data_IF_614465589961
#
_entry.id   IF_614465589961
#
_cell.length_a   1.000
_cell.length_b   1.000
_cell.length_c   1.000
_cell.angle_alpha   90.00
_cell.angle_beta   90.00
_cell.angle_gamma   90.00
#
_symmetry.space_group_name_H-M   'P 1'
#
loop_
_entity.id
_entity.type
_entity.pdbx_description
1 polymer ?
#
# COMPACT_ATOMS: atom_id res chain seq x y z
N UNK A 1 7.35 28.06 4.06
CA UNK A 1 7.19 27.50 4.67
C UNK A 1 5.98 26.25 5.30
N UNK A 2 5.36 25.10 5.46
CA UNK A 2 4.67 24.54 6.06
C UNK A 2 4.63 24.23 7.39
N UNK A 3 3.09 24.25 7.55
CA UNK A 3 2.85 24.20 9.20
C UNK A 3 2.58 22.60 9.34
N UNK A 4 2.80 21.61 10.10
CA UNK A 4 2.29 20.57 10.84
C UNK A 4 1.90 20.35 12.41
N UNK A 5 0.54 19.57 12.68
CA UNK A 5 0.66 19.70 13.44
C UNK A 5 0.31 17.96 14.05
N UNK A 6 1.37 17.66 15.62
CA UNK A 6 0.50 16.58 16.10
C UNK A 6 -0.06 16.49 17.07
N UNK A 7 -1.15 15.97 17.52
CA UNK A 7 -1.65 15.69 18.80
C UNK A 7 -1.91 14.32 18.74
N UNK A 8 -1.81 13.70 20.55
CA UNK A 8 -1.83 12.92 21.02
C UNK A 8 -2.16 12.60 22.13
N UNK A 9 -2.59 11.23 22.96
CA UNK A 9 -2.05 10.80 23.98
C UNK A 9 -1.68 9.88 24.31
N UNK A 10 -0.30 10.11 25.37
CA UNK A 10 0.26 8.84 25.40
C UNK A 10 0.48 8.27 27.08
N UNK A 11 -0.09 7.08 26.85
CA UNK A 11 -0.42 6.28 28.51
C UNK A 11 1.26 5.67 28.79
N UNK A 12 1.34 5.41 30.18
CA UNK A 12 2.34 4.68 30.64
C UNK A 12 2.23 3.88 31.66
N UNK A 13 2.18 2.84 31.89
CA UNK A 13 2.10 1.93 33.36
C UNK A 13 3.34 1.27 33.64
N UNK A 14 3.83 1.20 34.81
CA UNK A 14 4.89 0.61 35.44
C UNK A 14 4.32 -0.12 36.68
N UNK A 15 4.11 -1.72 36.89
CA UNK A 15 3.75 -2.26 37.66
C UNK A 15 4.58 -3.77 37.63
N UNK A 16 4.66 -3.74 39.16
CA UNK A 16 5.25 -4.74 40.04
C UNK A 16 3.82 -5.22 40.68
N UNK A 17 4.12 -6.76 39.62
CA UNK A 17 3.02 -7.65 39.56
C UNK A 17 3.11 -8.30 40.69
N UNK A 18 4.11 -9.52 41.01
CA UNK A 18 4.64 -9.53 42.32
C UNK A 18 5.97 -9.33 42.78
N UNK A 19 6.75 -9.47 43.51
CA UNK A 19 7.90 -8.93 44.93
C UNK A 19 8.08 -10.04 45.88
N UNK A 20 8.56 -11.56 45.79
CA UNK A 20 8.96 -12.21 46.79
C UNK A 20 10.34 -12.50 47.07
N UNK A 21 10.89 -12.61 48.39
CA UNK A 21 12.18 -12.85 48.54
C UNK A 21 13.13 -13.31 47.74
N UNK A 22 12.65 -14.31 46.47
CA UNK A 22 13.33 -14.79 45.10
C UNK A 22 12.94 -15.02 44.24
N UNK A 23 11.46 -14.47 44.09
CA UNK A 23 10.77 -14.00 42.76
C UNK A 23 10.77 -12.31 43.05
N UNK A 24 10.50 -11.65 41.42
CA UNK A 24 10.45 -10.37 41.45
C UNK A 24 9.81 -10.63 39.67
N UNK A 25 8.55 -9.85 39.71
CA UNK A 25 8.26 -9.59 38.02
C UNK A 25 7.53 -8.07 38.10
N UNK A 26 8.12 -7.38 37.14
CA UNK A 26 7.79 -6.35 36.72
C UNK A 26 7.45 -6.33 35.44
N UNK A 27 6.28 -5.20 34.71
CA UNK A 27 5.64 -4.78 33.64
C UNK A 27 5.65 -3.16 33.48
N UNK A 28 5.95 -3.09 32.76
CA UNK A 28 6.51 -1.89 31.19
C UNK A 28 5.59 -1.85 30.44
N UNK A 29 4.44 -1.12 30.22
CA UNK A 29 3.58 -0.79 29.05
C UNK A 29 3.33 0.28 28.64
N UNK A 30 3.33 1.31 27.71
CA UNK A 30 3.45 2.10 27.46
C UNK A 30 2.93 2.01 25.56
N UNK A 31 1.30 2.63 25.61
CA UNK A 31 1.00 3.04 24.17
C UNK A 31 0.72 4.50 24.02
N UNK A 32 0.92 5.19 22.50
CA UNK A 32 0.88 6.20 22.19
C UNK A 32 -0.22 6.44 20.80
N UNK A 33 -0.83 6.97 20.61
CA UNK A 33 -2.25 7.79 19.90
C UNK A 33 -1.84 8.56 19.47
N UNK A 34 -1.45 9.22 18.40
CA UNK A 34 -0.60 10.34 17.55
C UNK A 34 -1.39 10.50 16.41
N UNK A 35 -1.86 11.58 16.18
CA UNK A 35 -2.81 12.50 14.62
C UNK A 35 -1.95 13.22 14.90
N UNK A 36 -1.47 13.06 13.31
CA UNK A 36 -0.36 14.41 12.18
C UNK A 36 -1.59 14.94 11.69
N UNK A 37 -1.37 16.10 11.55
CA UNK A 37 -2.13 16.54 10.08
C UNK A 37 -1.14 18.01 9.84
N UNK A 38 -0.98 17.93 8.32
CA UNK A 38 -0.75 18.94 7.58
C UNK A 38 -1.47 20.40 7.10
N UNK A 39 -1.16 21.27 8.61
CA UNK A 39 -1.89 22.22 8.10
C UNK A 39 -2.16 23.37 7.11
N UNK A 40 -0.76 23.43 6.69
CA UNK A 40 -0.16 24.82 5.50
C UNK A 40 0.70 23.89 4.83
N UNK A 41 0.96 24.65 3.59
CA UNK A 41 2.14 24.49 2.43
C UNK A 41 2.26 25.86 2.08
N UNK A 42 3.42 26.59 1.47
CA UNK A 42 3.46 27.72 0.98
C UNK A 42 2.39 28.19 0.14
N UNK A 43 1.99 29.52 0.15
CA UNK A 43 0.94 30.01 -0.05
C UNK A 43 0.75 29.57 -1.37
N UNK A 44 -0.85 29.35 -1.57
CA UNK A 44 -1.56 28.36 -2.55
C UNK A 44 -0.96 26.98 -2.92
N UNK A 45 -0.63 26.63 -2.24
CA UNK A 45 -0.25 25.25 -2.22
C UNK A 45 -1.20 24.12 -1.60
N UNK A 46 -1.92 23.51 -2.17
CA UNK A 46 -2.72 22.74 -1.45
C UNK A 46 -2.27 21.12 -1.38
N UNK A 47 -1.49 20.68 -2.33
CA UNK A 47 -0.65 19.34 -2.03
C UNK A 47 0.86 19.29 -2.21
N UNK A 48 1.53 18.13 -2.15
CA UNK A 48 2.98 18.53 -2.29
C UNK A 48 3.19 16.39 -2.85
N UNK A 49 3.56 16.69 -3.75
CA UNK A 49 4.28 15.08 -4.22
C UNK A 49 5.40 14.56 -3.83
N UNK A 50 5.46 13.47 -3.41
CA UNK A 50 6.88 12.70 -2.95
C UNK A 50 7.39 11.39 -3.68
N UNK A 51 8.12 11.00 -4.27
CA UNK A 51 8.77 9.27 -4.64
C UNK A 51 9.64 9.08 -3.30
N UNK A 52 9.03 7.75 -3.34
CA UNK A 52 10.10 7.07 -2.56
C UNK A 52 11.38 6.68 -2.88
N UNK A 53 11.89 6.82 -4.24
CA UNK A 53 13.10 6.53 -4.76
C UNK A 53 13.97 5.15 -4.79
N UNK A 54 12.64 4.44 -4.45
CA UNK A 54 12.80 2.64 -4.23
C UNK A 54 14.00 2.07 -5.45
N UNK A 55 13.90 2.78 -6.83
CA UNK A 55 13.94 2.06 -8.13
C UNK A 55 14.52 3.30 -8.87
N UNK A 56 15.77 3.62 -9.10
CA UNK A 56 16.14 4.97 -10.36
C UNK A 56 15.03 4.50 -11.61
N UNK A 57 14.36 3.89 -12.25
CA UNK A 57 13.34 4.07 -13.14
C UNK A 57 12.14 3.51 -12.65
N UNK A 58 11.86 3.97 -11.60
CA UNK A 58 10.13 4.20 -10.93
C UNK A 58 10.24 5.45 -10.66
N UNK A 59 9.36 6.42 -11.71
CA UNK A 59 9.12 7.81 -12.14
C UNK A 59 8.20 8.37 -11.59
N UNK A 60 7.07 7.66 -11.06
CA UNK A 60 5.90 7.89 -10.50
C UNK A 60 5.89 8.41 -8.90
N UNK A 61 4.98 9.62 -8.98
CA UNK A 61 4.44 10.09 -7.15
C UNK A 61 4.18 8.50 -6.52
N UNK A 62 4.37 8.64 -5.30
CA UNK A 62 3.81 7.18 -4.69
C UNK A 62 3.33 7.73 -3.72
N UNK A 63 4.15 8.99 -3.00
CA UNK A 63 3.43 9.41 -1.78
C UNK A 63 2.79 10.90 -2.17
N UNK A 64 1.83 11.42 -1.36
CA UNK A 64 1.18 12.49 -0.96
C UNK A 64 0.97 13.42 0.01
N UNK A 65 1.08 14.64 0.02
CA UNK A 65 0.92 15.65 1.37
C UNK A 65 -0.14 16.38 1.05
N UNK A 66 -1.22 16.64 1.86
CA UNK A 66 -2.42 17.23 1.21
C UNK A 66 -2.66 17.89 2.71
N UNK A 67 -3.13 19.09 2.11
CA UNK A 67 -3.51 20.08 3.47
C UNK A 67 -4.42 20.03 3.87
N UNK A 68 -4.89 19.17 5.48
CA UNK A 68 -6.08 18.98 6.21
C UNK A 68 -5.63 17.15 6.24
N UNK A 69 -4.84 16.49 5.75
CA UNK A 69 -4.72 15.33 6.24
C UNK A 69 -3.42 15.11 6.71
N UNK A 70 -3.35 13.78 6.94
CA UNK A 70 -1.91 13.25 7.92
C UNK A 70 -0.73 13.30 6.43
N UNK A 71 0.35 13.12 7.03
CA UNK A 71 1.46 13.58 6.28
C UNK A 71 1.45 11.44 5.98
N UNK A 72 2.33 11.00 4.85
CA UNK A 72 2.83 9.32 4.87
C UNK A 72 1.89 8.89 3.99
N UNK A 73 0.65 9.47 3.15
CA UNK A 73 -0.41 9.46 2.28
C UNK A 73 0.59 8.62 1.00
N UNK A 74 -0.46 7.52 0.91
CA UNK A 74 0.24 6.51 -0.10
C UNK A 74 -0.76 6.72 -1.35
N UNK A 75 -0.13 7.76 -2.43
CA UNK A 75 -1.15 7.98 -3.31
C UNK A 75 -1.09 7.33 -4.75
N UNK A 76 -2.10 6.87 -5.69
CA UNK A 76 -2.26 5.84 -6.21
C UNK A 76 -3.47 5.79 -7.28
N UNK A 77 -3.71 4.24 -7.46
CA UNK A 77 -4.99 4.03 -8.07
C UNK A 77 -5.20 2.54 -7.20
N UNK A 78 -6.72 2.39 -7.03
CA UNK A 78 -7.55 1.50 -6.65
C UNK A 78 -7.57 0.06 -7.45
N UNK A 79 -6.84 -0.73 -6.99
CA UNK A 79 -6.96 -1.92 -7.91
C UNK A 79 -8.45 -2.47 -7.77
N UNK A 80 -8.37 -2.95 -8.55
CA UNK A 80 -9.75 -3.58 -9.29
C UNK A 80 -10.03 -4.91 -9.72
N UNK A 81 -8.91 -5.45 -9.71
CA UNK A 81 -8.93 -6.73 -10.60
C UNK A 81 -7.78 -6.74 -12.14
N UNK A 82 -8.63 -7.56 -12.60
CA UNK A 82 -7.67 -8.02 -13.90
C UNK A 82 -8.90 -7.98 -14.77
N UNK A 83 -9.09 -7.96 -15.91
CA UNK A 83 -9.84 -7.42 -16.93
C UNK A 83 -9.54 -9.01 -17.44
N UNK A 84 -10.81 -9.53 -17.50
CA UNK A 84 -11.53 -11.05 -18.38
C UNK A 84 -11.61 -11.48 -19.61
N UNK A 85 -12.13 -12.14 -20.36
CA UNK A 85 -12.24 -12.42 -21.63
C UNK A 85 -14.05 -11.93 -21.64
N UNK A 86 -14.91 -12.25 -20.37
CA UNK A 86 -16.04 -11.17 -20.10
C UNK A 86 -16.26 -9.77 -20.22
N UNK A 87 -14.87 -8.91 -20.25
CA UNK A 87 -15.09 -7.69 -20.70
C UNK A 87 -14.91 -7.36 -21.67
N UNK A 88 -14.78 -8.23 -22.87
CA UNK A 88 -14.46 -7.85 -23.93
C UNK A 88 -15.60 -8.73 -25.18
N UNK A 89 -15.66 -8.28 -26.51
CA UNK A 89 -16.52 -9.18 -27.63
C UNK A 89 -15.34 -9.19 -28.60
N UNK A 90 -15.18 -10.55 -29.28
CA UNK A 90 -14.76 -10.88 -30.38
C UNK A 90 -15.60 -9.85 -31.50
N UNK A 91 -14.40 -9.17 -32.42
CA UNK A 91 -14.73 -9.10 -33.83
C UNK A 91 -15.26 -10.44 -34.61
N UNK A 92 -16.39 -10.59 -35.31
CA UNK A 92 -16.20 -11.59 -36.46
C UNK A 92 -15.63 -11.44 -37.43
N UNK A 93 -14.33 -12.71 -37.83
CA UNK A 93 -13.28 -12.55 -38.36
C UNK A 93 -12.46 -12.27 -38.39
N UNK A 94 -11.97 -11.27 -37.12
CA UNK A 94 -10.68 -10.65 -36.46
C UNK A 94 -11.02 -11.68 -35.24
N UNK A 95 -9.33 -11.88 -34.80
CA UNK A 95 -8.53 -11.87 -33.62
C UNK A 95 -8.62 -11.03 -32.75
N UNK A 96 -9.30 -9.53 -32.74
CA UNK A 96 -9.39 -8.36 -32.44
C UNK A 96 -10.06 -8.49 -31.12
N UNK A 97 -10.33 -8.19 -29.87
CA UNK A 97 -11.15 -8.01 -29.03
C UNK A 97 -11.66 -7.20 -28.28
N UNK A 98 -12.82 -6.19 -28.58
CA UNK A 98 -13.25 -4.73 -28.22
C UNK A 98 -13.81 -4.67 -26.90
N UNK A 99 -13.48 -3.94 -26.19
CA UNK A 99 -13.78 -3.62 -24.47
C UNK A 99 -15.20 -3.10 -24.33
N UNK A 100 -16.40 -3.98 -23.51
CA UNK A 100 -17.27 -3.89 -23.67
C UNK A 100 -17.60 -2.47 -22.99
N UNK A 101 -18.93 -2.37 -23.87
CA UNK A 101 -19.87 -0.76 -23.50
C UNK A 101 -19.98 -0.57 -21.48
N UNK A 102 -19.54 0.17 -21.04
CA UNK A 102 -19.72 0.28 -19.58
C UNK A 102 -18.94 -0.59 -18.62
N UNK A 103 -17.52 -1.30 -19.60
CA UNK A 103 -16.28 -1.41 -19.17
C UNK A 103 -15.54 -0.30 -18.95
N UNK A 104 -14.84 0.38 -17.61
CA UNK A 104 -14.18 1.22 -17.61
C UNK A 104 -12.89 0.54 -18.54
N UNK A 105 -12.38 1.78 -19.42
CA UNK A 105 -11.19 1.73 -19.90
C UNK A 105 -9.69 2.43 -19.42
N UNK A 106 -8.71 1.58 -19.93
CA UNK A 106 -7.55 2.26 -19.41
C UNK A 106 -6.29 2.31 -20.68
N UNK A 107 -5.90 3.83 -20.93
CA UNK A 107 -5.70 4.30 -21.98
C UNK A 107 -4.21 4.00 -21.74
N UNK A 108 -3.44 3.86 -20.83
CA UNK A 108 -2.33 3.87 -20.30
C UNK A 108 -1.69 2.69 -20.64
N UNK A 109 -2.31 1.67 -20.59
CA UNK A 109 -2.48 0.23 -21.41
C UNK A 109 -2.09 0.38 -22.74
N UNK A 110 -2.46 1.15 -23.48
CA UNK A 110 -2.44 1.04 -25.20
C UNK A 110 -2.55 -0.09 -25.63
N UNK A 111 -1.80 -0.78 -26.46
CA UNK A 111 -2.11 -2.00 -26.89
C UNK A 111 -2.01 -3.47 -26.28
N UNK A 112 -1.79 -3.42 -24.82
CA UNK A 112 -2.08 -4.20 -23.65
C UNK A 112 -3.55 -4.51 -23.28
N UNK A 113 -3.86 -3.17 -23.45
CA UNK A 113 -5.40 -3.22 -23.37
C UNK A 113 -6.61 -4.48 -23.52
N UNK A 114 -6.37 -5.89 -23.13
CA UNK A 114 -6.81 -7.38 -22.99
C UNK A 114 -6.84 -8.22 -21.54
N UNK A 115 -7.26 -8.77 -22.03
CA UNK A 115 -7.82 -9.87 -20.77
C UNK A 115 -6.50 -10.30 -20.71
N UNK A 116 -5.84 -10.30 -19.09
CA UNK A 116 -5.17 -10.58 -18.46
C UNK A 116 -4.41 -9.09 -17.96
N UNK A 117 -4.52 -8.14 -18.48
CA UNK A 117 -4.42 -6.28 -17.85
C UNK A 117 -5.07 -6.34 -16.76
N UNK A 118 -4.34 -5.14 -15.77
CA UNK A 118 -4.61 -4.64 -15.09
C UNK A 118 -5.90 -3.54 -15.20
N UNK A 119 -6.68 -3.48 -13.82
CA UNK A 119 -8.00 -2.78 -13.67
C UNK A 119 -7.86 -2.28 -12.77
N UNK A 120 -8.36 -0.93 -12.32
CA UNK A 120 -8.19 0.04 -11.59
C UNK A 120 -9.54 0.55 -11.68
N UNK A 121 -10.07 0.65 -10.54
CA UNK A 121 -11.72 1.54 -10.01
C UNK A 121 -11.36 2.82 -10.50
N UNK A 122 -12.57 3.34 -10.81
CA UNK A 122 -12.84 4.61 -12.07
C UNK A 122 -13.22 5.12 -10.68
N UNK A 123 -12.96 6.34 -10.65
CA UNK A 123 -12.93 7.37 -9.21
C UNK A 123 -14.35 8.02 -9.67
N UNK A 124 -13.75 9.08 -10.55
CA UNK A 124 -15.13 9.76 -11.29
C UNK A 124 -16.17 9.22 -11.90
N UNK A 125 -16.33 8.25 -12.23
CA UNK A 125 -17.17 7.68 -12.74
C UNK A 125 -17.46 7.94 -14.61
N UNK A 126 -16.48 8.39 -15.15
CA UNK A 126 -16.31 8.59 -16.73
C UNK A 126 -16.05 7.85 -17.36
N UNK A 127 -15.60 6.57 -16.99
CA UNK A 127 -15.60 4.99 -17.87
C UNK A 127 -14.17 5.34 -18.06
N UNK A 128 -13.14 6.40 -17.90
CA UNK A 128 -11.98 6.49 -18.20
C UNK A 128 -10.85 6.46 -16.79
N UNK A 129 -9.96 5.33 -16.99
CA UNK A 129 -8.86 5.74 -16.44
C UNK A 129 -8.08 6.60 -16.22
N UNK A 130 -7.73 7.45 -15.52
CA UNK A 130 -6.60 8.74 -15.89
C UNK A 130 -6.09 8.99 -15.08
N UNK A 131 -5.34 10.07 -14.30
CA UNK A 131 -4.73 10.73 -13.54
C UNK A 131 -5.61 11.42 -12.35
N UNK A 132 -6.81 11.37 -12.46
CA UNK A 132 -8.12 12.05 -11.64
C UNK A 132 -8.30 10.83 -10.85
N UNK A 133 -8.25 9.14 -10.95
CA UNK A 133 -8.79 8.58 -10.70
C UNK A 133 -7.39 7.66 -9.52
N UNK A 134 -6.63 8.61 -9.68
CA UNK A 134 -5.63 8.01 -8.49
C UNK A 134 -6.21 9.01 -6.94
N UNK A 135 -5.85 7.83 -6.29
CA UNK A 135 -6.86 8.31 -4.84
C UNK A 135 -5.66 8.26 -3.49
N UNK A 136 -5.99 8.67 -2.44
CA UNK A 136 -5.36 7.93 -1.14
C UNK A 136 -5.62 6.13 -1.25
N UNK A 137 -4.71 5.55 -1.36
CA UNK A 137 -4.32 3.88 -1.19
C UNK A 137 -4.33 3.63 0.26
N UNK A 138 -3.65 4.42 1.07
CA UNK A 138 -2.66 4.12 2.48
C UNK A 138 -2.21 4.64 2.82
N UNK A 139 -2.12 4.77 4.30
CA UNK A 139 -1.39 5.51 4.85
C UNK A 139 -0.38 5.48 5.55
N UNK A 140 1.25 5.45 5.68
CA UNK A 140 2.04 4.81 6.65
C UNK A 140 2.16 5.16 7.87
N UNK A 141 1.78 6.16 8.25
CA UNK A 141 1.31 6.58 9.75
C UNK A 141 1.07 5.52 10.48
N UNK A 142 1.00 4.67 11.78
CA UNK A 142 0.62 4.08 12.82
C UNK A 142 -1.10 5.07 13.46
N UNK A 143 -2.04 4.33 13.81
CA UNK A 143 -2.80 5.20 14.57
C UNK A 143 -2.37 5.32 15.86
N UNK A 144 -1.96 3.90 16.35
CA UNK A 144 -1.69 3.68 17.78
C UNK A 144 -0.28 2.80 17.33
N UNK A 145 0.73 3.40 18.30
CA UNK A 145 1.80 2.26 18.48
C UNK A 145 2.40 2.03 20.48
N UNK A 146 2.74 1.14 20.53
CA UNK A 146 3.39 0.76 21.86
C UNK A 146 4.21 -0.47 21.85
N UNK A 147 4.79 -0.43 23.47
CA UNK A 147 5.27 -1.79 23.80
C UNK A 147 4.72 -2.13 24.82
N UNK A 148 5.27 -3.59 25.54
CA UNK A 148 5.30 -4.08 26.81
C UNK A 148 6.45 -4.91 27.16
N UNK A 149 7.10 -4.52 27.81
CA UNK A 149 8.49 -5.00 28.46
C UNK A 149 8.17 -5.58 29.72
N UNK A 150 8.40 -7.35 29.86
CA UNK A 150 8.38 -7.78 31.18
C UNK A 150 9.80 -8.56 31.62
N UNK A 151 9.87 -8.29 33.19
CA UNK A 151 11.28 -8.37 33.40
C UNK A 151 10.88 -9.15 35.00
N UNK A 152 11.35 -10.63 34.61
CA UNK A 152 11.51 -11.57 36.00
C UNK A 152 13.10 -11.72 36.52
N UNK A 153 13.05 -11.46 37.31
CA UNK A 153 14.55 -11.99 38.47
C UNK A 153 13.85 -13.19 39.55
N UNK A 154 14.84 -14.53 39.17
CA UNK A 154 14.49 -15.49 40.10
C UNK A 154 15.93 -16.07 41.03
N UNK A 155 16.24 -15.73 42.21
CA UNK A 155 17.12 -16.47 42.94
C UNK A 155 18.69 -15.95 41.79
N UNK A 156 18.98 -14.64 41.87
CA UNK A 156 19.66 -13.97 40.28
C UNK A 156 19.95 -14.92 39.22
N UNK A 157 18.30 -15.20 38.77
CA UNK A 157 18.74 -15.59 36.99
C UNK A 157 17.49 -14.05 37.09
N UNK A 158 18.03 -13.07 35.63
CA UNK A 158 16.94 -12.16 34.85
C UNK A 158 16.69 -12.59 33.57
N UNK A 159 15.55 -12.54 33.47
CA UNK A 159 14.89 -12.75 31.84
C UNK A 159 14.21 -11.50 32.05
N UNK A 160 14.30 -10.98 30.83
CA UNK A 160 13.36 -9.77 29.81
C UNK A 160 13.11 -10.00 28.51
N UNK A 161 11.69 -9.58 28.32
CA UNK A 161 11.38 -9.50 26.86
C UNK A 161 10.43 -8.53 27.16
N UNK A 162 10.72 -8.06 25.56
CA UNK A 162 9.73 -6.66 24.87
C UNK A 162 9.30 -6.91 24.10
N UNK A 163 8.03 -7.04 23.49
CA UNK A 163 6.96 -6.83 22.72
C UNK A 163 6.89 -5.59 22.45
N UNK A 164 6.81 -4.81 20.91
CA UNK A 164 6.55 -3.55 20.34
C UNK A 164 5.97 -4.40 19.18
N UNK A 165 4.61 -3.20 19.04
CA UNK A 165 3.23 -3.18 18.21
C UNK A 165 3.34 -1.77 17.66
N UNK A 166 2.69 -2.00 16.33
CA UNK A 166 2.02 -0.86 15.31
C UNK A 166 0.90 -1.27 15.11
N UNK A 167 0.14 -0.35 15.08
CA UNK A 167 -1.27 -0.61 14.29
C UNK A 167 -1.84 0.45 13.75
N UNK A 168 -2.46 0.32 12.22
CA UNK A 168 -3.25 0.88 11.58
C UNK A 168 -2.63 1.80 10.53
N UNK A 169 -1.37 1.56 10.38
CA UNK A 169 -0.13 1.68 9.42
C UNK A 169 0.11 0.91 7.83
N UNK A 170 -0.13 1.44 6.94
CA UNK A 170 0.10 0.92 5.16
C UNK A 170 1.50 1.09 5.15
N UNK A 171 1.74 -0.45 4.30
CA UNK A 171 3.14 0.06 3.86
C UNK A 171 2.78 -0.50 2.42
N UNK A 172 4.04 0.56 1.56
CA UNK A 172 3.83 0.15 0.18
C UNK A 172 4.67 -0.85 -0.06
N UNK A 173 4.38 -2.09 -0.44
CA UNK A 173 5.40 -3.24 -0.60
C UNK A 173 5.52 -2.91 -2.17
N UNK A 174 6.78 -2.01 -2.29
CA UNK A 174 7.61 -1.66 -3.69
C UNK A 174 8.55 -2.89 -4.21
N UNK A 175 9.07 -3.40 -3.40
CA UNK A 175 9.88 -5.03 -3.70
C UNK A 175 8.72 -6.06 -4.25
N UNK A 176 7.66 -6.25 -3.30
CA UNK A 176 6.27 -6.95 -4.55
C UNK A 176 6.02 -6.46 -5.44
N UNK A 177 5.65 -4.88 -5.65
CA UNK A 177 5.74 -4.91 -7.05
C UNK A 177 7.04 -5.19 -8.12
N UNK A 178 7.85 -5.13 -7.63
CA UNK A 178 9.14 -4.94 -8.30
C UNK A 178 8.82 -6.53 -9.03
N UNK A 179 9.13 -7.41 -7.79
CA UNK A 179 9.73 -9.04 -7.76
C UNK A 179 7.91 -9.45 -8.97
N UNK A 180 6.97 -8.85 -9.26
CA UNK A 180 5.64 -9.81 -9.96
C UNK A 180 5.76 -9.19 -11.21
N UNK A 181 6.33 -7.63 -11.63
CA UNK A 181 5.99 -7.34 -12.66
C UNK A 181 7.31 -8.04 -13.94
N UNK A 182 6.42 -8.61 -14.65
CA UNK A 182 7.24 -10.22 -15.46
C UNK A 182 8.04 -9.63 -16.70
N UNK A 183 7.63 -8.18 -17.07
CA UNK A 183 7.81 -7.56 -18.73
C UNK A 183 8.95 -6.77 -18.69
N UNK A 184 9.65 -6.81 -17.67
CA UNK A 184 10.70 -6.14 -17.31
C UNK A 184 12.16 -6.24 -16.64
N UNK A 185 12.20 -7.49 -17.43
CA UNK A 185 13.91 -8.07 -17.17
C UNK A 185 14.00 -9.54 -16.26
N UNK A 186 15.23 -9.95 -16.83
CA UNK A 186 16.03 -11.00 -15.75
C UNK A 186 16.08 -10.71 -14.48
N UNK A 187 14.77 -11.16 -13.49
CA UNK A 187 15.18 -10.72 -12.08
C UNK A 187 14.12 -12.37 -11.62
N UNK A 188 14.63 -12.70 -10.29
CA UNK A 188 13.95 -13.45 -9.71
C UNK A 188 12.74 -13.00 -9.21
N UNK A 189 12.09 -13.59 -9.53
CA UNK A 189 9.86 -13.39 -9.43
C UNK A 189 9.62 -14.02 -7.75
N UNK A 190 8.95 -13.32 -7.66
CA UNK A 190 7.89 -13.98 -6.38
C UNK A 190 6.92 -15.40 -6.91
N UNK A 191 6.97 -16.57 -5.90
CA UNK A 191 6.10 -17.61 -6.58
C UNK A 191 5.00 -17.12 -7.01
N UNK A 192 3.85 -16.19 -6.66
CA UNK A 192 2.80 -15.52 -6.85
C UNK A 192 2.75 -15.59 -8.36
N UNK A 193 3.46 -15.27 -8.75
CA UNK A 193 3.59 -15.00 -10.21
C UNK A 193 3.46 -16.37 -11.28
N UNK A 194 3.37 -17.02 -10.56
CA UNK A 194 3.43 -18.58 -11.35
C UNK A 194 1.49 -18.80 -11.12
N UNK A 195 1.02 -18.02 -10.59
CA UNK A 195 -0.62 -18.13 -10.73
C UNK A 195 -1.08 -16.62 -11.63
N UNK A 196 -0.31 -16.11 -12.28
CA UNK A 196 -0.81 -14.83 -13.10
C UNK A 196 -1.77 -15.67 -14.40
N UNK A 197 -2.31 -14.48 -14.59
CA UNK A 197 -3.39 -14.73 -15.88
C UNK A 197 -2.69 -14.99 -16.73
N UNK A 198 -3.89 -16.45 -17.01
CA UNK A 198 -3.38 -16.92 -18.80
C UNK A 198 -4.82 -17.15 -19.14
N UNK A 199 -5.28 -17.29 -20.43
CA UNK A 199 -6.07 -18.10 -21.17
C UNK A 199 -7.16 -19.48 -20.40
N UNK A 200 -6.10 -20.12 -19.79
CA UNK A 200 -6.52 -21.28 -19.22
C UNK A 200 -6.30 -21.15 -17.39
N UNK A 201 -5.86 -20.05 -16.64
CA UNK A 201 -6.01 -19.28 -15.43
C UNK A 201 -6.58 -18.14 -16.02
N UNK A 202 -7.46 -18.02 -15.18
CA UNK A 202 -8.49 -16.50 -15.28
C UNK A 202 -8.22 -15.94 -13.69
N UNK A 203 -7.10 -15.76 -13.71
CA UNK A 203 -6.68 -15.40 -11.90
C UNK A 203 -7.07 -13.86 -12.32
N UNK A 204 -7.48 -13.31 -10.75
CA UNK A 204 -7.91 -11.62 -10.94
C UNK A 204 -6.94 -11.19 -9.83
N UNK A 205 -5.65 -11.41 -9.43
CA UNK A 205 -4.77 -11.05 -8.51
C UNK A 205 -3.11 -10.81 -9.18
N UNK A 206 -2.87 -11.53 -10.11
CA UNK A 206 -1.83 -11.34 -10.59
C UNK A 206 -1.83 -11.30 -12.35
N UNK A 207 -1.50 -9.80 -12.61
CA UNK A 207 -1.82 -10.24 -14.50
C UNK A 207 -0.85 -10.76 -15.36
N UNK A 208 -1.07 -10.54 -16.70
CA UNK A 208 -0.46 -11.36 -18.07
C UNK A 208 0.79 -10.54 -17.82
N UNK A 209 1.59 -11.41 -18.58
CA UNK A 209 3.31 -11.16 -18.44
C UNK A 209 3.40 -9.63 -19.07
N UNK A 210 2.54 -9.14 -19.47
CA UNK A 210 2.56 -7.97 -20.59
C UNK A 210 1.16 -6.69 -20.33
N UNK A 211 0.52 -7.47 -19.11
CA UNK A 211 -0.95 -6.86 -18.37
C UNK A 211 -0.65 -5.49 -17.20
N UNK A 212 0.45 -5.17 -17.72
CA UNK A 212 0.90 -3.72 -16.11
C UNK A 212 1.08 -2.38 -17.15
N UNK A 213 1.02 -1.12 -15.95
CA UNK A 213 1.23 -0.13 -16.96
C UNK A 213 2.55 0.35 -15.91
N UNK A 214 3.86 0.51 -16.56
CA UNK A 214 5.34 0.70 -15.82
C UNK A 214 4.94 1.78 -15.42
N UNK A 215 5.32 1.64 -14.07
CA UNK A 215 5.73 2.87 -12.84
C UNK A 215 4.28 3.26 -12.55
N UNK A 216 3.18 2.46 -12.51
CA UNK A 216 1.58 2.90 -11.72
C UNK A 216 1.85 2.22 -10.08
N UNK A 217 1.80 3.24 -9.50
CA UNK A 217 1.65 2.90 -8.09
C UNK A 217 -0.28 2.29 -7.76
N UNK A 218 -0.38 1.37 -7.43
CA UNK A 218 -2.04 0.80 -6.95
C UNK A 218 -1.92 -0.12 -5.73
N UNK A 219 -3.30 0.06 -5.07
CA UNK A 219 -3.33 -0.56 -3.77
C UNK A 219 -3.33 -2.32 -4.03
N UNK A 220 -2.59 -3.34 -5.14
CA UNK A 220 -2.36 -4.14 -4.41
C UNK A 220 -0.89 -4.61 -3.97
N UNK A 221 -0.29 -3.42 -3.38
CA UNK A 221 1.51 -3.30 -2.97
C UNK A 221 1.20 -2.63 -1.71
#
# INVERSE_FOLDING_TARGET
VGKIQNKGIELSLNSTNIQTRNFTWQTNFNISFIRNTLKSLASGVNYMQARSGFDSNFTSYDYMAIVGQSLGLIYGYEFDGIYQYSDFYSVPGSSTLVLKEGVTSNPSLGNRLAPGAVKYKDQDGDGVITTKDRTVIGNALPKWYGGITNTFNYKGIDFSFMLQFNYGNDIYNATRLYATQTNTQRRNQLAEVADRWSPTNASNKVPSYNGYVVNDVYSRF
#
